data_IF_928927345766
#
_entry.id   IF_928927345766
#
_cell.length_a   1.000
_cell.length_b   1.000
_cell.length_c   1.000
_cell.angle_alpha   90.00
_cell.angle_beta   90.00
_cell.angle_gamma   90.00
#
_symmetry.space_group_name_H-M   'P 1'
#
loop_
_entity.id
_entity.type
_entity.pdbx_description
1 polymer ?
#
# COMPACT_ATOMS: atom_id res chain seq x y z
N UNK A 1 -1.60 41.40 -33.14
CA UNK A 1 -1.74 39.90 -32.94
C UNK A 1 -3.38 39.98 -33.26
N UNK A 2 -3.56 38.70 -34.28
CA UNK A 2 -4.94 38.40 -34.74
C UNK A 2 -5.98 37.70 -33.22
N UNK A 3 -6.83 38.33 -33.45
CA UNK A 3 -7.60 37.51 -32.02
C UNK A 3 -7.96 36.24 -32.28
N UNK A 4 -7.63 35.04 -33.08
CA UNK A 4 -7.77 34.42 -32.83
C UNK A 4 -6.53 33.59 -32.66
N UNK A 5 -5.10 34.54 -32.79
CA UNK A 5 -3.75 33.64 -31.51
C UNK A 5 -3.62 33.79 -30.16
N UNK A 6 -4.78 35.51 -29.94
CA UNK A 6 -4.65 35.28 -28.69
C UNK A 6 -5.80 33.95 -27.93
N UNK A 7 -6.86 33.66 -28.75
CA UNK A 7 -7.81 32.74 -28.57
C UNK A 7 -6.92 31.49 -28.03
N UNK A 8 -5.89 31.13 -29.48
CA UNK A 8 -5.39 29.73 -29.18
C UNK A 8 -4.30 29.94 -27.80
N UNK A 9 -3.39 30.75 -27.67
CA UNK A 9 -2.59 31.21 -26.56
C UNK A 9 -3.44 30.52 -25.19
N UNK A 10 -4.91 31.66 -24.82
CA UNK A 10 -5.63 31.47 -23.95
C UNK A 10 -6.16 29.86 -23.53
N UNK A 11 -6.39 29.30 -24.23
CA UNK A 11 -6.92 27.73 -24.72
C UNK A 11 -5.67 27.19 -24.27
N UNK A 12 -4.27 26.77 -25.23
CA UNK A 12 -3.50 26.16 -24.07
C UNK A 12 -3.05 26.82 -23.19
N UNK A 13 -3.37 28.14 -22.78
CA UNK A 13 -2.50 28.03 -21.32
C UNK A 13 -3.65 27.41 -20.45
N UNK A 14 -5.05 27.74 -20.79
CA UNK A 14 -5.88 27.14 -19.24
C UNK A 14 -5.56 25.22 -20.05
N UNK A 15 -5.19 24.54 -20.79
CA UNK A 15 -5.60 23.26 -20.92
C UNK A 15 -4.33 23.48 -20.02
N UNK A 16 -2.89 23.63 -20.36
CA UNK A 16 -1.77 23.73 -18.94
C UNK A 16 -1.58 23.66 -17.91
N UNK A 17 -2.51 24.58 -17.13
CA UNK A 17 -2.79 25.07 -16.07
C UNK A 17 -3.59 23.48 -15.47
N UNK A 18 -5.17 23.47 -16.15
CA UNK A 18 -5.49 21.97 -16.14
C UNK A 18 -4.88 20.97 -15.79
N UNK A 19 -3.55 20.33 -16.68
CA UNK A 19 -3.07 19.25 -16.73
C UNK A 19 -1.99 19.63 -15.98
N UNK A 20 -1.30 20.11 -15.24
CA UNK A 20 -0.53 20.84 -14.02
C UNK A 20 -1.44 19.95 -12.39
N UNK A 21 -2.39 21.06 -12.92
CA UNK A 21 -3.38 20.73 -11.43
C UNK A 21 -3.66 19.28 -11.26
N UNK A 22 -3.99 18.75 -12.05
CA UNK A 22 -4.43 17.33 -12.34
C UNK A 22 -2.99 16.35 -11.56
N UNK A 23 -2.15 16.80 -12.69
CA UNK A 23 -1.23 15.76 -12.01
C UNK A 23 -0.88 16.44 -10.36
N UNK A 24 -0.93 17.43 -9.71
CA UNK A 24 -0.30 17.95 -8.68
C UNK A 24 -1.38 16.71 -7.26
N UNK A 25 -2.50 17.43 -8.04
CA UNK A 25 -3.98 16.66 -7.46
C UNK A 25 -3.56 14.71 -7.60
N UNK A 26 -2.83 14.14 -8.07
CA UNK A 26 -2.41 13.17 -8.38
C UNK A 26 -1.43 12.73 -7.10
N UNK A 27 -0.24 13.46 -6.91
CA UNK A 27 0.33 13.37 -6.15
C UNK A 27 0.48 13.31 -4.92
N UNK A 28 -0.67 14.55 -4.77
CA UNK A 28 -1.01 15.00 -3.18
C UNK A 28 -2.16 13.66 -2.82
N UNK A 29 -3.00 12.80 -3.83
CA UNK A 29 -3.68 11.19 -3.42
C UNK A 29 -2.89 10.80 -2.64
N UNK A 30 -2.33 10.59 -1.49
CA UNK A 30 -2.03 9.98 -0.77
C UNK A 30 -3.20 8.53 -1.15
N UNK A 31 -2.84 7.36 -1.59
CA UNK A 31 -3.56 5.83 -1.11
C UNK A 31 -4.47 6.22 0.55
N UNK A 32 -5.22 5.84 0.49
CA UNK A 32 -5.27 5.42 2.38
C UNK A 32 -5.24 4.35 2.82
N UNK A 33 -4.09 4.67 3.25
CA UNK A 33 -3.37 3.57 4.08
C UNK A 33 -4.11 3.37 5.45
N UNK A 34 -4.51 1.95 5.51
CA UNK A 34 -5.06 1.35 6.77
C UNK A 34 -3.96 2.36 8.37
N UNK A 35 -4.99 2.67 8.98
CA UNK A 35 -3.96 3.05 10.28
C UNK A 35 -3.35 2.44 11.12
N UNK A 36 -2.42 1.84 10.88
CA UNK A 36 -1.89 0.34 11.77
C UNK A 36 -0.77 1.39 12.63
N UNK A 37 -1.47 1.09 13.79
CA UNK A 37 0.07 1.22 14.88
C UNK A 37 0.59 -0.31 15.42
N UNK A 38 2.04 0.10 16.06
CA UNK A 38 2.76 -0.43 16.77
C UNK A 38 1.91 -1.17 18.08
N UNK A 39 1.09 -0.50 18.73
CA UNK A 39 0.06 -1.71 19.78
C UNK A 39 -0.67 -2.61 19.19
N UNK A 40 -1.15 -2.33 18.03
CA UNK A 40 -2.04 -3.24 17.32
C UNK A 40 -1.56 -4.65 16.77
N UNK A 41 -0.06 -4.89 16.50
CA UNK A 41 1.00 -5.88 15.62
C UNK A 41 1.84 -6.38 16.61
N UNK A 42 2.36 -5.52 18.03
CA UNK A 42 3.77 -6.00 18.56
C UNK A 42 4.94 -4.91 18.34
N UNK A 43 5.74 -4.88 19.31
CA UNK A 43 6.82 -4.10 19.40
C UNK A 43 8.11 -4.41 18.39
N UNK A 44 8.08 -5.36 17.44
CA UNK A 44 9.20 -5.81 16.57
C UNK A 44 8.56 -5.82 15.04
N UNK A 45 9.66 -5.35 14.53
CA UNK A 45 9.76 -5.50 12.84
C UNK A 45 8.88 -6.40 12.61
N UNK A 46 8.20 -6.32 10.88
CA UNK A 46 7.42 -7.65 10.98
C UNK A 46 6.16 -7.10 9.89
N UNK A 47 5.80 -8.10 9.53
CA UNK A 47 4.56 -8.21 7.87
C UNK A 47 3.37 -8.66 8.76
N UNK A 48 2.33 -7.70 8.35
CA UNK A 48 1.11 -8.58 7.95
C UNK A 48 0.15 -8.35 7.17
N UNK A 49 -0.13 -9.62 7.02
CA UNK A 49 -0.81 -10.20 5.90
C UNK A 49 -2.50 -9.71 6.43
N UNK A 50 -3.38 -9.30 5.49
CA UNK A 50 -4.97 -9.43 5.40
C UNK A 50 -5.34 -10.15 4.63
N UNK A 51 -6.17 -11.25 4.92
CA UNK A 51 -6.49 -12.01 4.15
C UNK A 51 -8.40 -12.07 4.14
N UNK A 52 -8.75 -13.21 3.63
CA UNK A 52 -10.13 -13.70 3.68
C UNK A 52 -10.54 -14.96 3.07
N UNK A 53 -11.12 -16.56 3.57
CA UNK A 53 -11.42 -17.29 3.51
C UNK A 53 -11.23 -17.72 1.95
N UNK A 54 -12.21 -17.09 1.61
CA UNK A 54 -12.43 -16.97 -0.38
C UNK A 54 -11.54 -16.50 -1.00
N UNK A 55 -10.18 -15.87 -0.91
CA UNK A 55 -9.22 -15.37 -1.81
C UNK A 55 -8.07 -16.16 -2.59
N UNK A 56 -8.17 -16.41 -3.32
CA UNK A 56 -6.84 -17.15 -4.29
C UNK A 56 -5.64 -16.07 -4.11
N UNK A 57 -6.18 -15.09 -4.35
CA UNK A 57 -4.98 -13.95 -4.42
C UNK A 57 -4.15 -13.94 -3.04
N UNK A 58 -5.42 -14.29 -2.17
CA UNK A 58 -4.61 -14.46 -0.54
C UNK A 58 -3.45 -15.63 -0.39
N UNK A 59 -4.18 -17.15 -0.72
CA UNK A 59 -3.08 -17.90 -1.41
C UNK A 59 -1.75 -17.93 -1.81
N UNK A 60 -1.46 -17.45 -2.94
CA UNK A 60 -0.30 -16.46 -3.81
C UNK A 60 0.53 -15.74 -2.42
N UNK A 61 -0.10 -14.62 -1.61
CA UNK A 61 0.29 -13.94 -1.05
C UNK A 61 1.28 -14.66 -0.16
N UNK A 62 0.17 -15.92 0.36
CA UNK A 62 0.90 -16.66 1.94
C UNK A 62 2.36 -17.65 1.17
N UNK A 63 2.36 -18.14 0.14
CA UNK A 63 2.86 -18.77 -0.68
C UNK A 63 4.21 -18.00 -0.84
N UNK A 64 3.89 -17.08 -1.19
CA UNK A 64 5.28 -15.51 -1.73
C UNK A 64 6.32 -15.46 -0.19
N UNK A 65 5.37 -15.21 1.06
CA UNK A 65 5.75 -14.82 2.14
C UNK A 65 6.76 -16.07 3.02
N UNK A 66 5.97 -17.48 2.81
CA UNK A 66 6.48 -18.16 2.80
C UNK A 66 7.83 -18.63 2.02
N UNK A 67 7.47 -18.61 1.12
CA UNK A 67 8.90 -19.22 -0.32
C UNK A 67 9.84 -17.85 0.15
N UNK A 68 10.03 -16.91 0.89
CA UNK A 68 10.81 -15.66 0.72
C UNK A 68 11.36 -15.60 2.61
N UNK A 69 10.73 -16.91 3.27
CA UNK A 69 11.54 -16.68 4.23
C UNK A 69 11.17 -16.17 5.44
N UNK A 70 9.71 -15.44 5.44
CA UNK A 70 8.95 -13.98 6.18
C UNK A 70 8.40 -14.37 6.78
N UNK A 71 8.51 -13.95 7.73
CA UNK A 71 7.85 -14.13 9.21
C UNK A 71 6.53 -13.42 9.04
N UNK A 72 4.91 -13.91 9.22
CA UNK A 72 4.10 -12.73 8.69
C UNK A 72 3.11 -13.43 9.89
N UNK A 73 1.89 -12.03 10.46
CA UNK A 73 0.72 -12.78 10.97
C UNK A 73 -0.01 -12.22 10.32
N UNK A 74 -0.80 -13.37 9.95
CA UNK A 74 -2.08 -13.27 9.50
C UNK A 74 -3.33 -12.85 10.33
N UNK A 75 -4.47 -12.24 9.20
CA UNK A 75 -5.36 -11.21 9.85
C UNK A 75 -6.42 -11.85 9.17
N UNK A 76 -7.16 -12.45 8.77
CA UNK A 76 -8.51 -13.08 8.04
C UNK A 76 -9.57 -12.23 8.11
N UNK A 77 -10.31 -11.83 7.75
CA UNK A 77 -11.72 -11.03 7.79
C UNK A 77 -12.69 -11.70 8.73
N UNK A 78 -12.99 -12.88 8.05
CA UNK A 78 -13.74 -14.14 9.14
C UNK A 78 -13.37 -14.36 10.35
N UNK A 79 -12.95 -14.36 11.01
CA UNK A 79 -12.09 -14.34 12.10
C UNK A 79 -12.10 -13.01 13.38
N UNK A 80 -11.54 -11.77 12.17
CA UNK A 80 -11.23 -10.97 12.86
C UNK A 80 -11.69 -9.74 11.96
N UNK A 81 -13.30 -9.41 12.41
CA UNK A 81 -13.52 -8.31 11.34
C UNK A 81 -13.30 -6.80 11.67
N UNK A 82 -13.62 -6.55 13.07
CA UNK A 82 -13.07 -5.59 13.87
C UNK A 82 -12.04 -5.13 13.35
N UNK A 83 -10.80 -5.72 13.00
CA UNK A 83 -9.31 -5.44 12.62
C UNK A 83 -9.38 -4.84 11.37
N UNK A 84 -9.97 -5.28 10.89
CA UNK A 84 -10.38 -4.68 8.94
C UNK A 84 -11.16 -3.30 9.15
N UNK A 85 -11.98 -2.81 9.62
CA UNK A 85 -12.88 -2.00 10.24
C UNK A 85 -12.14 -1.16 10.91
N UNK A 86 -11.48 -1.15 11.94
CA UNK A 86 -10.77 -0.28 12.88
C UNK A 86 -9.50 0.05 11.54
N UNK A 87 -8.71 -0.66 10.95
CA UNK A 87 -7.78 -0.03 10.20
C UNK A 87 -7.96 0.36 9.01
N UNK A 88 -9.43 0.22 8.37
CA UNK A 88 -9.98 0.76 6.63
C UNK A 88 -9.51 -0.21 6.36
N UNK A 89 -9.31 -1.22 6.05
CA UNK A 89 -8.75 -2.33 5.15
C UNK A 89 -9.61 -3.06 4.44
N UNK A 90 -10.25 -2.39 3.08
CA UNK A 90 -11.08 -2.99 1.86
C UNK A 90 -11.06 -3.80 1.17
N UNK A 91 -9.85 -4.19 0.73
CA UNK A 91 -9.14 -5.13 -0.09
C UNK A 91 -8.34 -5.62 0.16
N UNK A 92 -8.35 -7.46 -0.01
CA UNK A 92 -7.22 -8.22 0.63
C UNK A 92 -6.61 -9.07 -0.96
N UNK A 93 -5.45 -9.77 -1.13
CA UNK A 93 -4.94 -9.59 0.37
C UNK A 93 -4.32 -8.10 0.37
N UNK A 94 -3.47 -8.00 1.83
CA UNK A 94 -3.13 -6.35 1.67
C UNK A 94 -2.11 -6.96 2.51
N UNK A 95 -0.34 -6.26 2.42
CA UNK A 95 0.76 -6.81 3.04
C UNK A 95 1.16 -5.49 3.38
N UNK A 96 1.56 -5.11 4.76
CA UNK A 96 2.22 -4.56 5.35
C UNK A 96 3.27 -4.87 6.31
N UNK A 97 4.51 -3.64 6.24
CA UNK A 97 5.61 -4.21 6.39
C UNK A 97 6.08 -2.79 7.25
N UNK A 98 5.54 -3.21 8.58
CA UNK A 98 6.71 -2.12 9.62
C UNK A 98 8.00 -2.67 10.11
N UNK A 99 8.46 -1.57 10.51
CA UNK A 99 9.83 -1.51 11.27
C UNK A 99 9.48 -1.33 12.62
N UNK A 100 11.03 -1.88 13.54
CA UNK A 100 11.33 -1.92 14.47
C UNK A 100 10.02 -0.46 15.84
N UNK A 101 10.10 0.90 15.32
CA UNK A 101 9.49 1.81 15.98
C UNK A 101 7.71 1.60 15.18
N UNK A 102 7.75 0.86 14.69
CA UNK A 102 6.16 0.45 14.44
C UNK A 102 5.13 1.48 12.98
N UNK A 103 6.93 2.03 12.40
CA UNK A 103 6.26 2.89 10.83
C UNK A 103 6.14 1.90 10.08
N UNK A 104 5.01 1.97 9.36
CA UNK A 104 5.11 1.66 7.66
C UNK A 104 6.04 2.12 6.67
N UNK A 105 6.69 1.00 6.36
CA UNK A 105 8.08 1.20 5.28
C UNK A 105 7.05 0.94 4.09
N UNK A 106 6.33 -0.17 4.00
CA UNK A 106 5.66 -0.32 2.52
C UNK A 106 4.33 -0.94 2.81
N UNK A 107 3.38 -0.97 1.94
CA UNK A 107 1.96 -1.53 1.78
C UNK A 107 1.68 -2.08 0.32
N UNK A 108 1.42 -3.22 0.30
CA UNK A 108 0.78 -3.73 -0.91
C UNK A 108 -0.32 -4.20 -1.27
N UNK A 109 -0.97 -3.68 -2.00
CA UNK A 109 -1.82 -3.99 -2.64
C UNK A 109 -2.54 -5.13 -3.28
N UNK A 110 -2.72 -6.51 -3.15
CA UNK A 110 -2.78 -7.61 -3.85
C UNK A 110 -1.29 -8.19 -3.21
N UNK A 111 -1.25 -9.79 -4.52
CA UNK A 111 0.22 -10.60 -4.43
C UNK A 111 1.45 -9.06 -4.89
N UNK A 112 2.18 -9.10 -3.75
CA UNK A 112 3.69 -8.28 -3.40
C UNK A 112 4.37 -9.04 -4.78
N UNK A 113 5.59 -8.16 -5.10
CA UNK A 113 6.65 -8.50 -6.30
C UNK A 113 7.70 -9.10 -5.30
N UNK A 114 8.14 -10.43 -5.15
CA UNK A 114 9.32 -10.71 -5.03
C UNK A 114 10.32 -9.96 -4.91
N UNK A 115 10.72 -9.07 -5.65
CA UNK A 115 11.99 -8.04 -5.53
C UNK A 115 11.55 -7.13 -4.71
N UNK A 116 10.25 -6.38 -4.69
CA UNK A 116 9.84 -5.55 -4.17
C UNK A 116 9.54 -5.72 -2.47
N UNK A 117 9.22 -6.89 -2.42
CA UNK A 117 8.98 -7.46 -0.97
C UNK A 117 10.58 -7.67 -0.49
N UNK A 118 10.98 -8.13 -0.59
CA UNK A 118 12.68 -8.16 -0.66
C UNK A 118 13.32 -7.12 -0.15
N UNK A 119 13.33 -5.70 -0.72
CA UNK A 119 13.60 -4.84 -0.30
C UNK A 119 13.05 -3.88 0.32
N UNK A 120 11.46 -4.07 0.86
CA UNK A 120 10.55 -3.64 2.01
C UNK A 120 11.32 -4.29 2.99
N UNK A 121 11.26 -5.75 3.24
CA UNK A 121 11.73 -6.41 4.41
C UNK A 121 13.32 -6.12 4.86
N UNK A 122 14.25 -5.76 4.19
CA UNK A 122 15.23 -5.25 4.54
C UNK A 122 15.46 -4.07 4.46
N UNK A 123 14.67 -2.81 4.23
CA UNK A 123 14.35 -1.17 4.62
C UNK A 123 13.83 -1.76 5.95
N UNK A 124 12.80 -2.39 6.71
CA UNK A 124 11.79 -2.52 7.96
C UNK A 124 13.22 -3.09 9.03
N UNK A 125 14.60 -3.92 8.66
CA UNK A 125 15.37 -4.43 9.21
C UNK A 125 14.74 -6.01 9.48
N UNK A 126 14.11 -7.07 9.15
CA UNK A 126 12.76 -8.03 9.04
C UNK A 126 14.25 -8.76 9.06
N UNK A 127 14.52 -9.67 9.65
CA UNK A 127 15.59 -11.04 9.61
C UNK A 127 14.82 -12.16 8.43
N UNK A 128 15.29 -12.62 7.43
CA UNK A 128 14.44 -13.62 6.51
C UNK A 128 15.28 -15.06 7.06
N UNK A 129 14.98 -15.74 7.59
CA UNK A 129 15.03 -17.09 8.06
C UNK A 129 14.91 -18.12 7.33
#
# INVERSE_FOLDING_TARGET
MSDQVVRVIVVLAVVAVAILLALVARKLRRPVHPDITVGDVGDRPGVVLFTSTDCNNCKEAIALLESESVSFREITFELEPQRFELWTVFAVPLTVVLDAGGGVVEIFSGVPRPKTLRKAVRAAGIVQT
#
